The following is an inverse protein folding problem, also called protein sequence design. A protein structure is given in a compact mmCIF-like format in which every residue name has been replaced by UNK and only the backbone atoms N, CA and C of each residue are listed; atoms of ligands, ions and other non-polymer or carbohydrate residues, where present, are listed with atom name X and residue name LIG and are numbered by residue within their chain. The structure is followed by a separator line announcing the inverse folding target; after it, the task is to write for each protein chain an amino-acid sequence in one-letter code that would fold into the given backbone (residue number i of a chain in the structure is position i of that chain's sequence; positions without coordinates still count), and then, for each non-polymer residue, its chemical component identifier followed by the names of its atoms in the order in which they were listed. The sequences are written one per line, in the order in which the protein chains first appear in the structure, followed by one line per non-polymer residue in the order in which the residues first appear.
data_IF_652571321967
#
_entry.id   IF_652571321967
#
_cell.length_a   1.000
_cell.length_b   1.000
_cell.length_c   1.000
_cell.angle_alpha   90.00
_cell.angle_beta   90.00
_cell.angle_gamma   90.00
#
_symmetry.space_group_name_H-M   'P 1'
#
loop_
_entity.id
_entity.type
_entity.pdbx_description
1 polymer ?
#
# COMPACT_ATOMS: atom_id res chain seq x y z
N UNK A 1 5.42 17.40 -37.20
CA UNK A 1 4.70 16.71 -35.92
C UNK A 1 5.24 17.50 -34.85
N UNK A 2 4.35 18.72 -34.42
CA UNK A 2 4.79 19.40 -33.43
C UNK A 2 4.32 18.78 -32.00
N UNK A 3 5.35 18.01 -31.49
CA UNK A 3 4.50 17.30 -29.86
C UNK A 3 4.33 18.54 -28.54
N UNK A 4 3.19 18.49 -29.28
CA UNK A 4 2.62 19.87 -28.27
C UNK A 4 2.84 19.35 -26.85
N UNK A 5 3.92 19.34 -25.52
CA UNK A 5 3.70 18.96 -24.39
C UNK A 5 2.43 19.35 -23.61
N UNK A 6 1.44 19.00 -23.63
CA UNK A 6 0.33 18.98 -22.75
C UNK A 6 0.75 18.90 -21.52
N UNK A 7 1.02 19.89 -20.71
CA UNK A 7 1.40 19.07 -19.40
C UNK A 7 0.13 18.11 -18.63
N UNK A 8 0.64 17.16 -17.78
CA UNK A 8 -0.05 16.26 -17.40
C UNK A 8 -0.79 17.22 -16.60
N UNK A 9 -2.23 16.41 -16.86
CA UNK A 9 -3.08 16.94 -16.05
C UNK A 9 -2.45 17.20 -14.31
N UNK A 10 -3.12 18.04 -13.56
CA UNK A 10 -3.08 17.90 -11.92
C UNK A 10 -2.97 16.25 -11.67
N UNK A 11 -2.30 15.73 -10.92
CA UNK A 11 -2.71 14.25 -9.56
C UNK A 11 -3.83 14.42 -8.97
N UNK A 12 -5.15 13.99 -10.11
CA UNK A 12 -6.14 13.67 -8.74
C UNK A 12 -6.23 13.06 -7.73
N UNK A 13 -6.85 13.61 -7.10
CA UNK A 13 -6.97 12.82 -5.57
C UNK A 13 -7.47 11.27 -5.57
N UNK A 14 -8.22 10.86 -6.54
CA UNK A 14 -8.54 9.81 -7.26
C UNK A 14 -7.30 9.00 -7.64
N UNK A 15 -6.54 9.50 -8.43
CA UNK A 15 -5.09 8.74 -8.91
C UNK A 15 -3.95 8.77 -8.26
N UNK A 16 -4.28 9.60 -6.98
CA UNK A 16 -3.21 9.44 -6.10
C UNK A 16 -3.83 8.21 -5.01
N UNK A 17 -4.82 8.47 -4.74
CA UNK A 17 -5.82 6.99 -4.02
C UNK A 17 -5.16 5.61 -4.99
N UNK A 18 -5.50 6.01 -5.87
CA UNK A 18 -4.98 4.65 -6.77
C UNK A 18 -3.75 4.11 -6.99
N UNK A 19 -2.71 5.28 -6.89
CA UNK A 19 -1.37 5.36 -6.69
C UNK A 19 -0.74 4.66 -5.47
N UNK A 20 -1.40 4.96 -4.33
CA UNK A 20 -1.14 4.57 -3.15
C UNK A 20 -2.04 3.06 -2.93
N UNK A 21 -3.18 2.82 -3.57
CA UNK A 21 -3.22 1.35 -3.36
C UNK A 21 -2.50 0.18 -4.01
N UNK A 22 -2.00 0.87 -5.53
CA UNK A 22 -1.02 -0.15 -6.09
C UNK A 22 -0.04 -0.82 -5.57
N UNK A 23 0.61 0.73 -4.48
CA UNK A 23 2.08 0.85 -4.28
C UNK A 23 1.62 -0.40 -2.73
N UNK A 24 0.69 -0.40 -2.36
CA UNK A 24 0.39 -1.13 -1.18
C UNK A 24 0.07 -2.41 -1.71
N UNK A 25 -0.70 -2.70 -2.63
CA UNK A 25 -0.82 -4.27 -2.93
C UNK A 25 0.96 -5.00 -3.69
N UNK A 26 1.88 -4.07 -4.13
CA UNK A 26 2.63 -4.49 -5.00
C UNK A 26 3.99 -4.45 -4.62
N UNK A 27 4.31 -3.59 -3.15
CA UNK A 27 5.27 -3.72 -2.30
C UNK A 27 5.93 -5.08 -1.58
N UNK A 28 6.99 -5.20 -1.88
CA UNK A 28 7.61 -6.76 -1.43
C UNK A 28 8.04 -6.45 -0.54
N UNK A 29 8.51 -7.86 0.12
CA UNK A 29 8.81 -7.53 1.96
C UNK A 29 10.25 -6.90 1.94
N UNK A 30 11.03 -6.50 1.03
CA UNK A 30 12.11 -5.98 0.71
C UNK A 30 12.17 -4.37 0.28
N UNK A 31 10.81 -3.55 0.35
CA UNK A 31 10.57 -2.45 0.04
C UNK A 31 10.35 -2.10 -1.37
N UNK A 32 10.72 -3.05 -2.28
CA UNK A 32 11.00 -3.18 -4.17
C UNK A 32 9.16 -2.85 -3.92
N UNK A 33 8.96 -1.85 -4.98
CA UNK A 33 7.39 -1.88 -5.75
C UNK A 33 7.22 -2.35 -7.23
N UNK A 34 6.70 -3.51 -7.08
CA UNK A 34 6.64 -3.94 -9.19
C UNK A 34 6.01 -3.18 -9.62
N UNK A 35 6.11 -2.28 -10.35
CA UNK A 35 5.38 -1.97 -11.47
C UNK A 35 5.07 -2.55 -12.91
N UNK A 36 4.95 -3.28 -12.97
CA UNK A 36 5.09 -3.80 -14.35
C UNK A 36 3.52 -3.79 -14.54
N UNK A 37 2.43 -3.79 -13.56
CA UNK A 37 1.15 -3.19 -14.25
C UNK A 37 0.50 -2.16 -13.94
N UNK A 38 1.20 -1.35 -13.93
CA UNK A 38 1.35 -0.05 -13.32
C UNK A 38 -0.10 0.97 -14.21
N UNK A 39 0.36 0.59 -15.39
CA UNK A 39 -0.41 1.06 -16.59
C UNK A 39 -1.78 0.65 -16.85
N UNK A 40 -2.03 -0.20 -16.34
CA UNK A 40 -3.78 -1.08 -16.44
C UNK A 40 -3.90 0.00 -15.55
N UNK A 41 -3.56 0.24 -13.79
CA UNK A 41 -4.08 1.34 -13.29
C UNK A 41 -4.61 2.44 -13.54
N UNK A 42 -3.36 2.97 -14.26
CA UNK A 42 -3.08 4.11 -14.57
C UNK A 42 -2.79 4.66 -16.15
N UNK A 43 -3.68 4.63 -16.87
CA UNK A 43 -3.38 4.43 -17.98
C UNK A 43 -2.71 5.76 -18.94
N UNK A 44 -3.11 6.71 -18.79
CA UNK A 44 -2.87 7.93 -18.63
C UNK A 44 -1.51 8.54 -17.91
N UNK A 45 -0.89 8.28 -17.25
CA UNK A 45 0.07 8.15 -16.35
C UNK A 45 1.37 6.99 -17.21
N UNK A 46 2.58 7.80 -17.41
CA UNK A 46 4.42 7.47 -17.39
C UNK A 46 4.63 6.80 -15.99
N UNK A 47 5.36 5.12 -16.05
CA UNK A 47 6.10 5.30 -15.20
C UNK A 47 6.57 6.37 -14.47
N UNK A 48 7.39 6.82 -14.73
CA UNK A 48 8.01 8.24 -14.29
C UNK A 48 7.97 9.27 -13.88
N UNK A 49 6.21 9.30 -14.16
CA UNK A 49 5.37 10.04 -13.38
C UNK A 49 4.99 9.36 -12.55
N UNK A 50 4.30 8.19 -12.53
CA UNK A 50 4.35 7.83 -11.25
C UNK A 50 5.41 6.89 -10.01
N UNK A 51 6.25 7.06 -10.49
CA UNK A 51 7.76 7.10 -9.55
C UNK A 51 7.79 8.77 -8.98
N UNK A 52 7.93 9.59 -10.04
CA UNK A 52 8.27 11.27 -9.24
C UNK A 52 7.05 10.99 -8.21
N UNK A 53 5.58 10.98 -8.59
CA UNK A 53 4.86 11.47 -8.15
C UNK A 53 4.70 11.02 -6.42
N UNK A 54 4.97 9.27 -6.27
CA UNK A 54 5.01 8.34 -5.02
C UNK A 54 6.43 9.00 -4.04
N UNK A 55 7.27 9.89 -4.75
CA UNK A 55 8.79 10.16 -4.13
C UNK A 55 8.04 11.17 -3.72
N UNK A 56 7.46 12.13 -4.04
CA UNK A 56 6.83 13.56 -3.56
C UNK A 56 5.48 13.37 -2.72
N UNK A 57 4.99 12.11 -2.68
CA UNK A 57 3.72 11.63 -1.96
C UNK A 57 4.47 11.29 -0.40
N UNK A 58 5.58 10.42 -0.36
CA UNK A 58 6.34 10.06 0.58
C UNK A 58 6.88 11.05 1.42
N UNK A 59 6.80 12.16 0.89
CA UNK A 59 7.83 13.64 2.03
C UNK A 59 6.45 14.28 2.35
N UNK A 60 5.07 13.97 1.57
CA UNK A 60 4.24 14.70 2.06
C UNK A 60 3.47 13.70 3.29
N UNK A 61 3.69 13.65 4.63
CA UNK A 61 3.06 12.94 5.46
C UNK A 61 1.91 13.41 6.06
N UNK A 62 1.62 14.65 5.79
CA UNK A 62 0.36 14.98 6.38
C UNK A 62 -0.87 14.60 5.42
N UNK A 63 -0.58 14.61 4.42
CA UNK A 63 -1.58 14.57 3.11
C UNK A 63 -2.09 13.19 2.97
N UNK A 64 -0.58 12.39 3.35
CA UNK A 64 -0.59 10.46 2.82
C UNK A 64 -0.05 10.04 3.68
N UNK A 65 -0.59 9.05 5.02
CA UNK A 65 -0.38 8.65 6.29
C UNK A 65 1.21 7.45 6.16
N UNK A 66 1.89 7.29 4.78
CA UNK A 66 2.74 6.49 4.44
C UNK A 66 3.96 5.77 5.53
N UNK A 67 3.70 6.46 6.28
CA UNK A 67 4.77 6.12 8.00
C UNK A 67 3.83 4.48 8.55
N UNK A 68 2.72 4.92 8.50
CA UNK A 68 1.89 3.87 8.82
C UNK A 68 2.43 2.38 7.95
N UNK A 69 2.75 2.13 6.42
CA UNK A 69 2.92 1.05 6.19
C UNK A 69 3.87 0.14 6.42
N UNK A 70 4.76 1.01 7.17
CA UNK A 70 5.85 0.14 7.42
C UNK A 70 5.81 -0.71 8.99
N UNK A 71 4.35 -0.59 9.15
CA UNK A 71 4.02 -1.10 10.63
C UNK A 71 2.70 -2.25 10.51
N UNK A 72 2.73 -2.84 9.65
CA UNK A 72 2.24 -3.95 9.64
C UNK A 72 2.75 -5.01 10.43
N UNK A 73 2.48 -4.87 11.85
CA UNK A 73 2.99 -5.38 13.00
C UNK A 73 2.14 -7.37 12.84
N UNK A 74 3.33 -7.73 12.52
CA UNK A 74 2.54 -9.91 12.55
C UNK A 74 2.43 -9.99 13.57
N UNK A 75 1.25 -9.01 14.11
CA UNK A 75 1.37 -9.78 15.84
C UNK A 75 -0.67 -9.70 16.00
N UNK A 76 -1.60 -9.30 15.01
CA UNK A 76 -2.67 -10.15 15.04
C UNK A 76 -3.17 -11.64 15.50
N UNK A 77 -2.12 -11.69 15.83
CA UNK A 77 -2.36 -13.33 16.93
C UNK A 77 -3.21 -12.53 18.39
N UNK A 78 -4.21 -12.24 17.92
CA UNK A 78 -5.17 -12.40 19.30
C UNK A 78 -5.79 -13.57 19.27
N UNK A 79 -5.51 -14.89 18.74
CA UNK A 79 -6.38 -16.08 19.59
C UNK A 79 -6.34 -15.95 20.16
N UNK A 80 -7.58 -15.39 21.04
CA UNK A 80 -8.18 -15.83 22.03
C UNK A 80 -8.29 -16.88 22.08
N UNK A 81 -8.02 -17.88 22.89
CA UNK A 81 -7.92 -19.34 23.24
C UNK A 81 -9.28 -19.32 24.34
N UNK A 82 -10.27 -19.58 23.76
CA UNK A 82 -11.50 -19.88 23.89
C UNK A 82 -11.20 -20.88 25.48
N UNK A 83 -11.54 -19.67 26.76
CA UNK A 83 -11.66 -20.15 28.23
C UNK A 83 -12.18 -21.48 28.11
N UNK A 84 -13.06 -22.01 27.26
CA UNK A 84 -13.60 -23.10 27.49
C UNK A 84 -12.53 -24.05 27.41
N UNK A 85 -11.82 -23.77 26.19
CA UNK A 85 -10.79 -25.32 25.79
C UNK A 85 -9.90 -25.20 26.64
N UNK A 86 -9.25 -24.11 27.48
CA UNK A 86 -8.18 -24.22 28.48
C UNK A 86 -8.93 -24.97 29.75
N UNK A 87 -10.21 -24.97 30.14
CA UNK A 87 -10.97 -25.22 30.96
C UNK A 87 -11.04 -26.87 30.60
N UNK A 88 -11.36 -27.46 29.38
CA UNK A 88 -11.46 -29.12 28.61
C UNK A 88 -10.51 -29.86 29.13
N UNK A 89 -9.14 -28.63 28.93
CA UNK A 89 -7.97 -29.20 28.73
C UNK A 89 -7.51 -29.35 30.61
N UNK A 90 -7.35 -28.55 31.32
CA UNK A 90 -7.48 -29.16 33.11
C UNK A 90 -8.37 -30.13 33.38
N UNK A 91 -9.51 -30.35 32.76
CA UNK A 91 -10.38 -31.10 33.53
C UNK A 91 -9.63 -31.92 33.26
N UNK A 92 -9.01 -32.74 31.78
CA UNK A 92 -9.02 -34.07 31.35
C UNK A 92 -7.43 -34.36 32.03
N UNK A 93 -6.27 -33.44 32.75
CA UNK A 93 -5.35 -33.68 33.53
C UNK A 93 -5.72 -33.90 35.21
N UNK A 94 -7.29 -34.16 35.43
CA UNK A 94 -7.42 -34.86 36.43
C UNK A 94 -7.45 -36.30 36.49
#
# INVERSE_FOLDING_TARGET
MIQVRVRPPCWGPDEEQILFNYVEAHVFSTGHIDWTDINNYLPNRTLSQCTSKLHRMRQDTDRFKFRKLGKKNIRDNNTVIQVDVLLAVLQAMK
#
